data_IF_300312217336
#
_entry.id   IF_300312217336
#
_cell.length_a   1.000
_cell.length_b   1.000
_cell.length_c   1.000
_cell.angle_alpha   90.00
_cell.angle_beta   90.00
_cell.angle_gamma   90.00
#
_symmetry.space_group_name_H-M   'P 1'
#
loop_
_entity.id
_entity.type
_entity.pdbx_description
1 polymer ?
#
# COMPACT_ATOMS: atom_id res chain seq x y z
N UNK A 1 4.73 2.36 35.48
CA UNK A 1 5.57 1.79 34.14
C UNK A 1 5.65 0.49 33.75
N UNK A 2 4.70 -0.53 33.09
CA UNK A 2 4.95 -1.98 33.23
C UNK A 2 7.07 -1.94 32.90
N UNK A 3 7.33 -2.88 33.81
CA UNK A 3 9.00 -3.15 33.68
C UNK A 3 9.05 -3.92 32.61
N UNK A 4 9.85 -3.45 31.54
CA UNK A 4 10.87 -3.87 30.16
C UNK A 4 10.98 -5.15 30.50
N UNK A 5 11.50 -5.68 31.92
CA UNK A 5 11.09 -7.39 32.23
C UNK A 5 10.64 -8.27 31.96
N UNK A 6 8.82 -7.27 32.10
CA UNK A 6 7.70 -8.10 32.42
C UNK A 6 7.34 -8.76 30.95
N UNK A 7 7.34 -7.36 29.81
CA UNK A 7 7.30 -7.33 28.61
C UNK A 7 8.42 -9.02 28.03
N UNK A 8 9.88 -8.80 28.30
CA UNK A 8 10.43 -9.87 28.12
C UNK A 8 10.14 -11.09 28.28
N UNK A 9 9.74 -11.68 29.66
CA UNK A 9 9.42 -12.78 30.12
C UNK A 9 8.74 -13.60 29.09
N UNK A 10 6.88 -12.44 29.30
CA UNK A 10 6.36 -12.88 28.42
C UNK A 10 6.13 -13.09 26.78
N UNK A 11 7.23 -12.16 25.95
CA UNK A 11 7.20 -12.28 24.77
C UNK A 11 8.26 -13.58 24.42
N UNK A 12 9.12 -14.38 25.65
CA UNK A 12 10.09 -15.11 25.60
C UNK A 12 9.17 -16.32 25.60
N UNK A 13 8.42 -16.30 26.64
CA UNK A 13 7.78 -17.65 26.80
C UNK A 13 6.94 -18.53 25.89
N UNK A 14 6.27 -16.93 25.06
CA UNK A 14 5.42 -17.53 23.95
C UNK A 14 5.98 -17.87 22.70
N UNK A 15 7.56 -17.49 22.69
CA UNK A 15 8.13 -17.89 21.31
C UNK A 15 8.85 -19.68 22.01
N UNK A 16 8.80 -19.45 23.20
CA UNK A 16 9.17 -20.94 24.00
C UNK A 16 8.33 -21.61 24.55
N UNK A 17 7.91 -21.91 24.17
CA UNK A 17 6.61 -22.38 24.90
C UNK A 17 7.02 -23.58 25.80
N UNK A 18 8.22 -24.38 25.62
CA UNK A 18 9.12 -25.26 26.15
C UNK A 18 9.62 -24.93 27.50
N UNK A 19 9.89 -23.42 27.67
CA UNK A 19 10.85 -23.07 28.48
C UNK A 19 9.17 -22.91 30.15
N UNK A 20 8.10 -22.89 30.09
CA UNK A 20 7.10 -23.44 31.10
C UNK A 20 7.13 -24.72 31.61
N UNK A 21 7.66 -25.78 31.10
CA UNK A 21 8.16 -26.74 31.78
C UNK A 21 8.70 -26.49 33.19
N UNK A 22 10.06 -25.58 32.78
CA UNK A 22 10.25 -24.71 34.28
C UNK A 22 9.54 -24.12 35.36
N UNK A 23 9.48 -24.90 36.82
CA UNK A 23 8.34 -24.21 37.61
C UNK A 23 8.64 -22.75 38.45
N UNK A 24 9.84 -22.44 37.48
CA UNK A 24 10.08 -20.91 38.29
C UNK A 24 10.51 -19.93 37.30
N UNK A 25 10.46 -20.38 36.22
CA UNK A 25 9.74 -19.42 34.68
C UNK A 25 8.76 -19.80 34.90
N UNK A 26 7.40 -20.44 34.65
CA UNK A 26 5.98 -20.82 34.61
C UNK A 26 5.41 -19.61 35.62
N UNK A 27 6.23 -19.36 36.93
CA UNK A 27 5.67 -18.95 38.07
C UNK A 27 6.18 -17.40 37.67
N UNK A 28 7.26 -16.88 37.02
CA UNK A 28 7.94 -15.62 36.46
C UNK A 28 6.43 -15.53 35.31
N UNK A 29 6.15 -15.76 34.36
CA UNK A 29 5.69 -15.45 33.62
C UNK A 29 3.68 -15.55 34.05
N UNK A 30 3.42 -16.15 34.79
CA UNK A 30 1.83 -15.30 35.16
C UNK A 30 2.41 -14.48 36.16
N UNK A 31 3.09 -14.12 36.78
CA UNK A 31 3.21 -13.10 37.87
C UNK A 31 3.53 -11.57 36.44
N UNK A 32 4.15 -11.97 35.69
CA UNK A 32 4.72 -10.69 34.44
C UNK A 32 3.37 -10.42 33.71
N UNK A 33 2.37 -11.53 33.78
CA UNK A 33 0.90 -11.21 32.90
C UNK A 33 0.02 -10.75 34.08
N UNK A 34 -0.19 -11.05 35.27
CA UNK A 34 -0.46 -9.83 35.89
C UNK A 34 -0.29 -8.72 35.79
N UNK A 35 1.16 -8.43 36.11
CA UNK A 35 1.90 -6.91 35.57
C UNK A 35 1.20 -5.90 34.54
N UNK A 36 1.22 -7.14 33.40
CA UNK A 36 0.54 -6.75 31.83
C UNK A 36 -0.99 -6.16 32.09
N UNK A 37 -1.71 -7.42 33.05
CA UNK A 37 -3.45 -7.52 32.59
C UNK A 37 -3.89 -6.05 33.86
N UNK A 38 -3.32 -5.61 34.83
CA UNK A 38 -3.51 -5.24 35.82
C UNK A 38 -3.52 -3.14 35.49
N UNK A 39 -2.25 -3.08 34.35
CA UNK A 39 -1.93 -1.88 33.69
C UNK A 39 -2.65 -1.68 32.15
N UNK A 40 -4.02 -0.76 32.61
CA UNK A 40 -4.43 -0.26 31.50
C UNK A 40 -3.61 0.41 30.32
N UNK A 41 -3.17 -0.10 29.28
CA UNK A 41 -2.45 0.60 28.32
C UNK A 41 -3.24 1.60 28.19
N UNK A 42 -2.74 2.78 27.61
CA UNK A 42 -3.36 3.99 27.32
C UNK A 42 -3.44 3.39 25.70
N UNK A 43 -4.58 4.34 25.11
CA UNK A 43 -4.99 3.97 23.67
C UNK A 43 -4.07 4.69 22.86
N UNK A 44 -3.30 5.78 23.31
CA UNK A 44 -2.14 6.70 22.99
C UNK A 44 -0.64 5.97 22.52
N UNK A 45 -0.42 5.44 23.50
CA UNK A 45 0.87 4.53 23.27
C UNK A 45 0.61 3.37 22.37
N UNK A 46 -0.39 2.94 21.67
CA UNK A 46 -0.58 1.83 20.99
C UNK A 46 -0.12 1.81 19.54
N UNK A 47 0.53 1.23 18.88
CA UNK A 47 0.27 1.51 17.00
C UNK A 47 -0.93 1.07 16.57
N UNK A 48 -0.71 1.83 15.50
CA UNK A 48 -2.18 1.96 14.55
C UNK A 48 -2.42 -0.20 14.45
N UNK A 49 -1.88 -0.73 14.49
CA UNK A 49 -2.05 -2.66 14.31
C UNK A 49 -2.19 -2.92 15.76
N UNK A 50 -1.98 -2.42 16.37
CA UNK A 50 -2.22 -2.76 17.82
C UNK A 50 -3.55 -2.51 18.16
N UNK A 51 -4.45 -0.97 17.93
CA UNK A 51 -5.45 -1.10 18.17
C UNK A 51 -6.61 -1.47 17.35
N UNK A 52 -6.01 -1.54 16.60
CA UNK A 52 -7.18 -2.57 15.55
C UNK A 52 -7.25 -4.08 15.97
N UNK A 53 -6.30 -5.02 16.37
CA UNK A 53 -6.15 -6.05 17.05
C UNK A 53 -7.19 -5.69 18.46
N UNK A 54 -6.92 -4.44 19.04
CA UNK A 54 -7.76 -4.68 20.11
C UNK A 54 -9.36 -4.66 20.06
N UNK A 55 -9.43 -3.66 18.63
CA UNK A 55 -10.82 -3.79 18.35
C UNK A 55 -11.56 -4.95 17.79
N UNK A 56 -10.78 -5.29 17.38
CA UNK A 56 -11.64 -6.92 16.71
C UNK A 56 -11.37 -7.77 17.93
N UNK A 57 -10.44 -7.78 18.89
CA UNK A 57 -10.49 -8.76 20.25
C UNK A 57 -11.93 -8.89 20.77
N UNK A 58 -12.45 -7.01 20.90
CA UNK A 58 -13.51 -6.85 21.61
C UNK A 58 -15.05 -7.52 20.16
N UNK A 59 -14.78 -7.64 19.04
CA UNK A 59 -15.58 -7.94 18.11
C UNK A 59 -15.61 -9.08 17.41
N UNK A 60 -15.92 -10.15 17.25
CA UNK A 60 -15.18 -11.26 16.59
C UNK A 60 -16.01 -11.24 15.86
N UNK A 61 -17.31 -11.75 15.72
CA UNK A 61 -17.89 -11.48 15.06
C UNK A 61 -18.28 -10.48 13.59
N UNK A 62 -18.25 -9.13 13.94
CA UNK A 62 -17.73 -8.23 13.21
C UNK A 62 -16.20 -8.88 12.40
N UNK A 63 -15.06 -9.23 12.64
CA UNK A 63 -13.98 -9.48 12.03
C UNK A 63 -14.74 -10.62 10.83
N UNK A 64 -15.18 -11.74 11.41
CA UNK A 64 -15.42 -12.46 10.44
C UNK A 64 -16.32 -12.62 9.85
N UNK A 65 -17.45 -11.49 9.77
CA UNK A 65 -18.45 -10.71 9.14
C UNK A 65 -17.83 -10.03 7.75
N UNK A 66 -16.74 -9.50 8.07
CA UNK A 66 -15.70 -8.84 7.08
C UNK A 66 -14.84 -9.77 6.32
N UNK A 67 -14.41 -11.15 6.63
CA UNK A 67 -13.73 -12.09 5.96
C UNK A 67 -14.73 -12.96 4.89
N UNK A 68 -16.23 -13.03 5.39
CA UNK A 68 -17.35 -13.53 4.52
C UNK A 68 -17.44 -12.83 3.01
N UNK A 69 -17.58 -11.57 3.64
CA UNK A 69 -17.94 -10.41 2.60
C UNK A 69 -16.63 -9.93 1.83
N UNK A 70 -15.47 -10.29 1.92
CA UNK A 70 -14.23 -10.05 1.21
C UNK A 70 -14.24 -11.55 0.25
N UNK A 71 -14.53 -12.45 1.16
CA UNK A 71 -14.58 -13.67 0.22
C UNK A 71 -15.78 -14.23 -0.75
N UNK A 72 -16.87 -13.40 0.02
CA UNK A 72 -18.26 -13.21 -1.50
C UNK A 72 -17.58 -12.40 -2.14
N UNK A 73 -16.45 -11.79 -2.67
CA UNK A 73 -15.94 -10.74 -3.29
C UNK A 73 -15.67 -9.11 -3.64
N UNK A 74 -16.91 -8.74 -2.62
CA UNK A 74 -17.09 -7.64 -2.42
C UNK A 74 -15.57 -6.86 -2.14
N UNK A 75 -15.58 -5.45 -2.45
CA UNK A 75 -14.41 -4.74 -2.36
C UNK A 75 -14.00 -3.91 -0.77
N UNK A 76 -12.93 -3.62 -0.44
CA UNK A 76 -12.78 -2.86 1.02
C UNK A 76 -13.77 -1.80 1.21
N UNK A 77 -14.13 -0.80 0.31
CA UNK A 77 -15.01 0.30 0.45
C UNK A 77 -16.62 -0.40 0.41
N UNK A 78 -16.94 -1.18 -0.67
CA UNK A 78 -18.16 -1.75 -0.12
C UNK A 78 -18.76 -2.63 1.00
N UNK A 79 -17.53 -3.39 1.62
CA UNK A 79 -17.52 -3.54 2.76
C UNK A 79 -17.65 -3.30 4.29
N UNK A 80 -17.00 -1.70 3.76
CA UNK A 80 -16.94 -0.59 4.90
C UNK A 80 -18.34 -0.12 5.02
N UNK A 81 -19.20 0.54 3.86
CA UNK A 81 -20.16 0.78 3.53
C UNK A 81 -21.26 -0.44 4.19
N UNK A 82 -21.02 -1.43 3.75
CA UNK A 82 -22.34 -2.35 4.14
C UNK A 82 -22.78 -2.57 5.52
N UNK A 83 -21.16 -2.45 6.14
CA UNK A 83 -21.13 -2.73 8.16
C UNK A 83 -20.48 -1.56 8.58
N UNK A 84 -21.16 -0.23 7.90
CA UNK A 84 -20.23 1.35 8.91
C UNK A 84 -19.34 1.17 9.10
N UNK A 85 -18.40 0.85 8.72
CA UNK A 85 -16.99 0.83 9.67
C UNK A 85 -15.89 1.16 8.68
N UNK A 86 -14.85 2.15 9.60
CA UNK A 86 -13.23 2.40 8.60
C UNK A 86 -13.11 1.13 7.42
N UNK A 87 -13.16 1.78 6.84
CA UNK A 87 -12.28 0.99 5.44
C UNK A 87 -10.54 0.63 5.82
N UNK A 88 -10.29 1.17 6.52
CA UNK A 88 -8.64 1.05 7.19
C UNK A 88 -9.13 -0.41 7.96
N UNK A 89 -10.35 -0.63 8.98
CA UNK A 89 -9.81 -1.20 10.02
C UNK A 89 -10.83 -3.21 8.54
N UNK A 90 -11.48 -2.59 7.43
CA UNK A 90 -11.30 -3.90 6.93
C UNK A 90 -10.35 -3.98 6.20
N UNK A 91 -9.33 -3.77 5.47
CA UNK A 91 -8.22 -3.51 5.35
C UNK A 91 -6.98 -4.50 6.49
N UNK A 92 -7.02 -4.06 7.48
CA UNK A 92 -6.65 -4.32 8.50
C UNK A 92 -6.52 -6.06 8.60
N UNK A 93 -8.56 -6.53 8.32
CA UNK A 93 -8.56 -7.89 8.69
C UNK A 93 -8.60 -8.23 7.35
N UNK A 94 -8.30 -8.02 6.03
CA UNK A 94 -7.84 -8.38 5.17
C UNK A 94 -6.24 -8.45 4.91
N UNK A 95 -5.63 -7.99 5.62
CA UNK A 95 -3.87 -8.08 5.31
C UNK A 95 -3.87 -9.40 6.49
N UNK A 96 -4.19 -9.09 7.67
CA UNK A 96 -4.43 -9.91 9.04
C UNK A 96 -4.30 -11.61 8.52
N UNK A 97 -5.53 -11.79 7.92
CA UNK A 97 -6.11 -12.99 7.04
C UNK A 97 -5.45 -13.63 6.32
N UNK A 98 -4.85 -12.64 5.19
CA UNK A 98 -3.90 -12.71 3.70
C UNK A 98 -4.92 -13.09 2.71
N UNK A 99 -6.26 -12.49 3.33
CA UNK A 99 -7.19 -12.81 2.17
C UNK A 99 -7.23 -11.55 0.75
N UNK A 100 -6.03 -11.59 0.12
CA UNK A 100 -5.61 -11.02 -1.13
C UNK A 100 -6.06 -12.21 -2.10
N UNK A 101 -7.39 -11.18 -2.84
CA UNK A 101 -7.50 -11.70 -4.03
C UNK A 101 -6.18 -12.20 -4.37
N UNK A 102 -6.04 -13.87 -4.90
CA UNK A 102 -4.94 -14.13 -5.78
C UNK A 102 -5.80 -13.92 -6.92
N UNK A 103 -5.23 -12.98 -7.85
CA UNK A 103 -5.69 -12.69 -9.13
C UNK A 103 -5.21 -13.55 -9.87
N UNK A 104 -5.67 -14.82 -10.36
CA UNK A 104 -4.80 -15.58 -10.44
C UNK A 104 -5.39 -15.67 -12.80
N UNK A 105 -4.62 -14.66 -12.92
CA UNK A 105 -4.65 -14.35 -14.38
C UNK A 105 -3.12 -15.56 -14.84
N UNK A 106 -3.48 -15.90 -15.45
CA UNK A 106 -2.14 -17.03 -16.49
C UNK A 106 -1.81 -15.97 -17.35
N UNK A 107 -0.45 -15.77 -17.69
CA UNK A 107 0.20 -15.31 -18.29
C UNK A 107 -0.63 -15.49 -20.01
N UNK A 108 -0.72 -16.37 -20.40
CA UNK A 108 -1.37 -16.76 -21.83
C UNK A 108 -2.90 -15.69 -21.71
N UNK A 109 -3.51 -15.58 -20.99
CA UNK A 109 -5.05 -14.95 -20.13
C UNK A 109 -4.60 -13.87 -20.36
N UNK A 110 -3.75 -12.91 -19.74
CA UNK A 110 -2.95 -11.51 -19.78
C UNK A 110 -2.75 -11.08 -20.66
N UNK A 111 -1.98 -11.64 -21.30
CA UNK A 111 -0.98 -11.84 -22.72
C UNK A 111 -2.33 -11.42 -23.96
N UNK A 112 -3.23 -12.65 -24.23
CA UNK A 112 -4.32 -12.34 -24.56
C UNK A 112 -4.94 -10.97 -24.63
N UNK A 113 -5.54 -10.68 -23.62
CA UNK A 113 -6.43 -9.61 -23.24
C UNK A 113 -5.58 -8.67 -23.25
N UNK A 114 -4.26 -8.12 -23.06
CA UNK A 114 -3.28 -6.48 -23.40
C UNK A 114 -2.97 -6.71 -24.75
N UNK A 115 -3.17 -7.52 -25.42
CA UNK A 115 -2.91 -7.83 -26.95
C UNK A 115 -3.95 -7.42 -27.85
N UNK A 116 -5.38 -7.52 -27.31
CA UNK A 116 -6.41 -7.55 -27.49
C UNK A 116 -7.41 -6.14 -27.73
N UNK A 117 -7.19 -5.84 -26.18
CA UNK A 117 -7.69 -4.60 -25.72
C UNK A 117 -7.25 -3.72 -25.01
N UNK A 118 -5.20 -3.65 -24.90
CA UNK A 118 -4.69 -2.61 -24.23
C UNK A 118 -4.81 -2.51 -22.90
N UNK A 119 -3.85 -1.53 -22.26
CA UNK A 119 -3.44 -1.53 -20.99
C UNK A 119 -4.76 -0.90 -20.21
N UNK A 120 -5.44 0.13 -20.33
CA UNK A 120 -6.53 0.71 -19.71
C UNK A 120 -7.75 -0.05 -19.64
N UNK A 121 -8.24 -1.13 -20.75
CA UNK A 121 -8.77 -2.06 -20.66
C UNK A 121 -8.76 -2.89 -19.46
N UNK A 122 -7.21 -3.73 -19.83
CA UNK A 122 -7.10 -4.63 -18.83
C UNK A 122 -6.76 -3.90 -16.96
N UNK A 123 -6.42 -2.89 -17.14
CA UNK A 123 -6.71 -2.71 -15.50
C UNK A 123 -8.04 -2.22 -15.01
N UNK A 124 -8.85 -1.71 -15.82
CA UNK A 124 -10.57 -1.71 -15.11
C UNK A 124 -10.80 -2.95 -15.46
N UNK A 125 -10.71 -3.53 -16.19
CA UNK A 125 -11.37 -5.07 -16.19
C UNK A 125 -10.88 -6.20 -14.96
N UNK A 126 -9.49 -5.98 -14.82
CA UNK A 126 -8.74 -6.51 -13.96
C UNK A 126 -9.06 -6.10 -12.44
N UNK A 127 -9.15 -4.71 -12.34
CA UNK A 127 -9.61 -3.53 -11.12
C UNK A 127 -8.26 -3.55 -10.48
N UNK A 128 -7.08 -3.37 -11.20
CA UNK A 128 -5.48 -3.58 -10.39
C UNK A 128 -5.32 -2.55 -11.30
N UNK A 129 -4.54 -1.42 -10.48
CA UNK A 129 -3.68 -0.02 -10.78
C UNK A 129 -2.59 -0.75 -11.91
N UNK A 130 -2.49 0.55 -12.42
CA UNK A 130 -1.46 1.01 -13.47
C UNK A 130 -0.10 0.10 -13.18
N UNK A 131 0.71 0.62 -12.08
CA UNK A 131 1.66 0.25 -11.75
C UNK A 131 1.61 -1.19 -11.37
N UNK A 132 0.57 -1.87 -10.86
CA UNK A 132 0.32 -3.31 -10.90
C UNK A 132 0.29 -4.45 -12.18
N UNK A 133 -0.45 -3.50 -13.28
CA UNK A 133 0.15 -4.18 -14.07
C UNK A 133 1.30 -4.08 -15.19
N UNK A 134 1.86 -3.15 -14.82
CA UNK A 134 3.30 -2.78 -15.50
C UNK A 134 3.72 -3.59 -14.55
N UNK A 135 3.92 -4.12 -13.24
CA UNK A 135 4.29 -5.35 -12.30
C UNK A 135 4.35 -6.67 -13.67
N UNK A 136 3.15 -6.78 -13.87
CA UNK A 136 2.94 -8.20 -13.88
C UNK A 136 2.72 -8.27 -15.91
N UNK A 137 3.32 -7.20 -16.51
CA UNK A 137 3.57 -7.65 -17.64
C UNK A 137 5.06 -7.60 -17.82
N UNK A 138 5.46 -6.91 -16.86
CA UNK A 138 7.10 -7.56 -16.44
C UNK A 138 7.52 -9.06 -16.37
N UNK A 139 6.92 -9.21 -15.06
CA UNK A 139 7.02 -10.64 -14.24
C UNK A 139 7.03 -11.80 -15.08
N UNK A 140 5.99 -11.52 -16.29
CA UNK A 140 5.35 -12.56 -17.44
C UNK A 140 6.22 -12.26 -18.25
N UNK A 141 7.16 -11.53 -18.83
CA UNK A 141 7.91 -11.31 -20.22
C UNK A 141 6.99 -10.83 -21.02
N UNK A 142 5.68 -9.98 -21.06
CA UNK A 142 4.61 -9.60 -21.81
C UNK A 142 5.91 -8.13 -22.65
N UNK A 143 6.01 -8.13 -23.45
CA UNK A 143 6.33 -6.53 -24.05
C UNK A 143 5.30 -5.35 -24.04
N UNK A 144 5.29 -4.14 -22.82
CA UNK A 144 4.61 -3.52 -22.70
C UNK A 144 4.57 -2.62 -24.22
N UNK A 145 3.63 -2.46 -24.60
CA UNK A 145 3.59 -1.53 -26.51
C UNK A 145 3.12 -0.24 -26.07
N UNK A 146 3.01 -0.20 -24.77
CA UNK A 146 2.81 1.58 -24.42
C UNK A 146 3.42 1.68 -22.83
N UNK A 147 4.56 2.39 -22.75
CA UNK A 147 5.00 2.60 -21.57
C UNK A 147 3.89 4.13 -21.57
N UNK A 148 3.06 3.94 -20.49
CA UNK A 148 2.06 5.23 -20.07
C UNK A 148 2.28 6.51 -20.77
N UNK A 149 1.07 7.14 -21.90
CA UNK A 149 1.04 8.23 -22.50
C UNK A 149 2.32 9.47 -22.31
N UNK A 150 3.20 9.22 -22.39
CA UNK A 150 4.49 9.99 -22.11
C UNK A 150 4.19 11.50 -23.05
N UNK A 151 3.36 12.42 -22.10
CA UNK A 151 3.21 13.81 -22.97
C UNK A 151 4.93 13.92 -22.75
N UNK A 152 4.98 14.88 -24.04
CA UNK A 152 6.29 15.51 -24.12
C UNK A 152 6.45 16.71 -23.84
N UNK A 153 7.74 16.91 -23.41
CA UNK A 153 7.52 18.68 -22.60
C UNK A 153 7.85 19.51 -23.48
N UNK A 154 7.38 20.44 -23.48
CA UNK A 154 7.24 22.07 -23.98
C UNK A 154 8.24 22.86 -23.52
N UNK A 155 9.15 23.09 -23.43
CA UNK A 155 9.83 24.56 -23.35
C UNK A 155 9.53 25.73 -24.15
N UNK A 156 9.24 27.06 -23.77
CA UNK A 156 9.24 28.51 -24.60
C UNK A 156 9.40 28.84 -23.89
N UNK A 157 10.85 29.77 -24.26
CA UNK A 157 11.67 30.56 -23.88
C UNK A 157 11.27 32.21 -24.45
N UNK A 158 11.35 33.09 -23.53
CA UNK A 158 10.78 34.63 -23.45
C UNK A 158 11.08 34.91 -25.33
N UNK A 159 12.35 34.77 -25.48
CA UNK A 159 12.72 34.99 -26.73
C UNK A 159 11.55 34.22 -28.34
N UNK A 160 10.79 33.24 -27.80
CA UNK A 160 9.98 32.64 -28.50
C UNK A 160 10.52 31.32 -29.22
N UNK A 161 11.62 31.55 -29.02
CA UNK A 161 12.11 29.40 -28.75
C UNK A 161 11.53 28.36 -28.21
N UNK A 162 11.22 27.44 -28.86
CA UNK A 162 10.54 26.21 -28.46
C UNK A 162 11.45 25.41 -28.41
N UNK A 163 11.63 24.41 -27.66
CA UNK A 163 12.39 22.83 -27.13
C UNK A 163 11.16 21.92 -26.79
N UNK A 164 11.32 21.11 -27.75
CA UNK A 164 10.42 19.60 -27.36
C UNK A 164 11.18 18.46 -26.43
N UNK A 165 11.25 17.70 -25.57
CA UNK A 165 11.62 16.80 -24.71
C UNK A 165 11.10 15.66 -25.25
N UNK A 166 11.40 14.67 -24.85
CA UNK A 166 10.50 13.18 -24.97
C UNK A 166 10.46 12.92 -23.68
N UNK A 167 11.63 13.18 -22.50
CA UNK A 167 11.25 12.31 -20.90
C UNK A 167 11.56 13.61 -20.31
N UNK A 168 10.57 13.67 -19.44
CA UNK A 168 10.85 14.56 -17.94
C UNK A 168 12.76 14.89 -17.32
N UNK A 169 12.94 13.40 -17.41
CA UNK A 169 14.88 12.88 -17.07
C UNK A 169 15.26 14.18 -17.63
N UNK A 170 15.92 14.03 -19.21
CA UNK A 170 15.90 14.94 -20.35
C UNK A 170 15.78 16.47 -19.88
N UNK A 171 14.48 16.78 -19.81
CA UNK A 171 14.11 18.20 -19.29
C UNK A 171 14.93 18.49 -18.16
N UNK A 172 15.04 17.73 -16.81
CA UNK A 172 14.98 17.96 -16.16
C UNK A 172 17.04 18.13 -15.87
N UNK A 173 17.56 17.40 -16.81
CA UNK A 173 19.38 17.10 -17.07
C UNK A 173 19.47 19.29 -17.94
N UNK A 174 18.46 19.00 -18.70
CA UNK A 174 18.82 20.08 -19.20
C UNK A 174 18.77 21.50 -19.04
N UNK A 175 17.65 21.83 -18.00
CA UNK A 175 17.46 23.07 -16.86
C UNK A 175 18.21 23.05 -15.83
N UNK A 176 19.34 22.05 -15.08
CA UNK A 176 19.71 21.44 -14.06
C UNK A 176 18.60 21.43 -12.90
N UNK A 177 17.62 20.76 -12.87
CA UNK A 177 16.49 20.75 -12.11
C UNK A 177 16.41 19.44 -11.81
N UNK A 178 15.80 19.07 -10.52
CA UNK A 178 15.61 17.75 -9.67
C UNK A 178 13.79 17.39 -10.41
N UNK A 179 14.07 15.92 -10.51
CA UNK A 179 12.84 15.64 -11.16
C UNK A 179 11.26 16.12 -10.52
N UNK A 180 11.55 16.58 -9.37
CA UNK A 180 10.36 17.43 -8.00
C UNK A 180 10.46 18.41 -8.48
N UNK A 181 11.69 19.03 -8.70
CA UNK A 181 11.50 20.64 -9.39
C UNK A 181 10.70 20.64 -10.57
N UNK A 182 11.00 19.95 -11.26
CA UNK A 182 10.11 20.34 -12.84
C UNK A 182 8.82 19.87 -12.64
N UNK A 183 8.49 18.64 -12.21
CA UNK A 183 6.92 18.48 -11.82
C UNK A 183 6.66 19.38 -10.78
N UNK A 184 6.95 20.28 -10.21
CA UNK A 184 6.68 21.48 -9.78
C UNK A 184 6.31 22.42 -10.88
N UNK A 185 7.40 22.79 -11.61
CA UNK A 185 7.07 23.62 -12.72
C UNK A 185 5.86 23.50 -13.72
N UNK A 186 5.67 22.11 -13.68
CA UNK A 186 5.21 21.64 -14.92
C UNK A 186 3.08 21.54 -13.91
N UNK A 187 3.00 21.88 -13.39
CA UNK A 187 2.04 21.73 -12.30
C UNK A 187 1.98 23.66 -11.91
N UNK A 188 2.76 24.37 -11.90
CA UNK A 188 2.63 26.25 -11.71
C UNK A 188 2.94 26.54 -13.22
N UNK A 189 1.59 27.28 -14.03
CA UNK A 189 1.69 28.32 -14.92
C UNK A 189 2.62 28.74 -15.06
N UNK A 190 3.87 29.18 -14.19
CA UNK A 190 4.88 30.40 -13.98
C UNK A 190 5.83 30.21 -14.51
N UNK A 191 6.75 31.05 -15.10
CA UNK A 191 8.20 30.84 -15.63
C UNK A 191 9.40 30.40 -14.45
N UNK A 192 10.37 29.98 -15.32
CA UNK A 192 11.19 29.62 -14.76
C UNK A 192 12.84 30.27 -15.09
N UNK A 193 13.47 30.92 -14.79
CA UNK A 193 14.38 31.50 -15.61
C UNK A 193 14.45 31.97 -17.11
N UNK A 194 13.03 32.66 -17.17
CA UNK A 194 12.41 33.44 -18.41
C UNK A 194 11.95 31.89 -19.52
N UNK A 195 11.89 31.01 -18.67
CA UNK A 195 11.01 29.92 -19.70
C UNK A 195 9.81 29.17 -18.88
N UNK A 196 8.77 29.19 -20.14
CA UNK A 196 7.68 28.43 -19.46
C UNK A 196 7.58 26.90 -20.12
N UNK A 197 7.24 25.62 -18.92
CA UNK A 197 7.31 24.57 -19.47
C UNK A 197 5.81 23.93 -19.02
N UNK A 198 5.45 23.61 -20.08
CA UNK A 198 4.37 22.46 -20.59
C UNK A 198 4.15 21.05 -21.03
N UNK A 199 3.46 20.69 -20.58
CA UNK A 199 3.13 19.23 -21.32
C UNK A 199 2.17 19.22 -22.11
N UNK A 200 2.67 18.78 -23.77
CA UNK A 200 2.35 18.25 -24.87
C UNK A 200 1.71 17.02 -25.03
N UNK A 201 0.80 16.66 -24.68
CA UNK A 201 -0.14 15.47 -25.17
C UNK A 201 -0.51 15.39 -26.17
#
# INVERSE_FOLDING_TARGET
MASKEARMVVCYCLEHPEALKDKETARLYEKAKEELDDKKIKRSELNWYEQKELYFKSRPELEQRIKELIQEGKSNVSVSKLLGIDVKAVAYVKRKHKLFRKKDITKDQLEQMYNEHGFRYVCENLGISETSLTYWLRKFDIKVKNPVRRYKIKAVFENGDVIIFDTSSETAKYFGLTKSGLTYRLNTDKYFDGVKIDRLY
#
